data_IF_574424788027
#
_entry.id   IF_574424788027
#
_cell.length_a   1.000
_cell.length_b   1.000
_cell.length_c   1.000
_cell.angle_alpha   90.00
_cell.angle_beta   90.00
_cell.angle_gamma   90.00
#
_symmetry.space_group_name_H-M   'P 1'
#
loop_
_entity.id
_entity.type
_entity.pdbx_description
1 polymer ?
#
# COMPACT_ATOMS: atom_id res chain seq x y z
N UNK A 1 75.63 -63.60 72.45
CA UNK A 1 76.46 -62.26 72.04
C UNK A 1 74.86 -61.49 71.73
N UNK A 2 74.60 -60.29 71.98
CA UNK A 2 75.12 -58.74 71.49
C UNK A 2 75.30 -59.38 69.68
N UNK A 3 74.64 -58.15 68.84
CA UNK A 3 73.84 -56.48 68.95
C UNK A 3 73.04 -56.55 68.93
N UNK A 4 71.57 -55.44 69.68
CA UNK A 4 71.67 -54.55 69.12
C UNK A 4 71.96 -53.61 67.30
N UNK A 5 70.62 -52.81 67.11
CA UNK A 5 69.81 -51.83 67.93
C UNK A 5 68.39 -51.48 66.16
N UNK A 6 67.43 -51.23 66.68
CA UNK A 6 66.49 -49.75 67.05
C UNK A 6 65.32 -49.32 66.37
N UNK A 7 64.01 -48.93 66.63
CA UNK A 7 64.20 -47.80 67.60
C UNK A 7 64.15 -46.32 66.71
N UNK A 8 63.34 -45.45 67.34
CA UNK A 8 62.46 -44.78 67.91
C UNK A 8 60.84 -44.28 66.94
N UNK A 9 60.09 -43.53 67.83
CA UNK A 9 59.04 -42.86 67.45
C UNK A 9 57.44 -43.26 66.67
N UNK A 10 56.93 -43.28 67.40
CA UNK A 10 56.45 -42.70 68.91
C UNK A 10 55.68 -40.95 68.71
N UNK A 11 54.38 -40.83 67.83
CA UNK A 11 53.38 -39.90 67.87
C UNK A 11 52.45 -39.80 66.54
N UNK A 12 51.29 -39.15 67.32
CA UNK A 12 50.42 -39.32 68.36
C UNK A 12 48.78 -39.03 67.15
N UNK A 13 47.75 -39.27 68.49
CA UNK A 13 46.74 -38.79 67.56
C UNK A 13 46.07 -37.46 67.66
N UNK A 14 45.42 -37.04 67.14
CA UNK A 14 45.11 -35.99 66.48
C UNK A 14 43.58 -35.77 65.88
N UNK A 15 42.65 -35.95 66.79
CA UNK A 15 41.30 -35.76 66.41
C UNK A 15 40.82 -34.22 65.79
N UNK A 16 40.40 -33.73 64.76
CA UNK A 16 40.08 -32.35 64.60
C UNK A 16 39.14 -32.84 63.44
N UNK A 17 37.79 -31.91 63.64
CA UNK A 17 36.98 -32.55 62.77
C UNK A 17 36.84 -31.60 60.93
N UNK A 18 36.94 -32.91 60.12
CA UNK A 18 37.46 -32.48 58.65
C UNK A 18 35.96 -31.75 58.14
N UNK A 19 35.96 -30.92 58.10
CA UNK A 19 34.39 -29.66 57.53
C UNK A 19 34.30 -30.60 56.00
N UNK A 20 32.83 -30.77 56.15
CA UNK A 20 32.08 -31.05 54.58
C UNK A 20 32.34 -30.36 53.35
N UNK A 21 33.03 -29.46 52.58
CA UNK A 21 33.23 -28.93 52.06
C UNK A 21 32.71 -29.76 50.33
N UNK A 22 31.18 -29.41 50.34
CA UNK A 22 30.42 -30.13 49.02
C UNK A 22 31.32 -29.22 47.78
N UNK A 23 32.53 -29.78 47.06
CA UNK A 23 32.68 -28.50 45.50
C UNK A 23 31.88 -28.60 44.96
N UNK A 24 30.41 -27.80 45.59
CA UNK A 24 29.55 -27.45 44.54
C UNK A 24 29.67 -26.22 43.55
N UNK A 25 30.68 -26.73 42.56
CA UNK A 25 30.99 -26.17 41.44
C UNK A 25 29.34 -25.10 40.79
N UNK A 26 28.81 -24.39 41.38
CA UNK A 26 28.33 -23.35 40.65
C UNK A 26 28.47 -22.25 39.67
N UNK A 27 28.54 -23.50 38.62
CA UNK A 27 27.89 -22.47 37.19
C UNK A 27 27.45 -21.78 37.47
N UNK A 28 27.52 -20.67 37.68
CA UNK A 28 26.81 -19.56 37.08
C UNK A 28 27.24 -18.92 35.60
N UNK A 29 26.05 -19.94 35.16
CA UNK A 29 25.56 -19.35 33.57
C UNK A 29 25.85 -18.08 34.15
N UNK A 30 26.72 -16.81 33.46
CA UNK A 30 25.99 -15.97 33.29
C UNK A 30 24.99 -15.50 31.93
N UNK A 31 23.75 -15.91 31.79
CA UNK A 31 22.76 -15.44 30.72
C UNK A 31 23.11 -13.75 30.53
N UNK A 32 24.11 -13.55 28.91
CA UNK A 32 24.27 -13.23 28.66
C UNK A 32 23.19 -11.78 28.65
N UNK A 33 23.40 -10.75 30.11
CA UNK A 33 22.93 -9.81 30.00
C UNK A 33 22.82 -9.12 28.55
N UNK A 34 21.89 -9.29 27.63
CA UNK A 34 21.75 -8.59 26.50
C UNK A 34 20.68 -7.17 26.74
N UNK A 35 21.62 -6.22 26.58
CA UNK A 35 21.08 -4.75 27.08
C UNK A 35 20.42 -4.44 24.84
N UNK A 36 19.90 -3.55 25.60
CA UNK A 36 19.28 -2.27 24.05
C UNK A 36 21.05 -1.65 23.92
N UNK A 37 21.36 -1.36 22.60
CA UNK A 37 21.95 -0.79 21.71
C UNK A 37 22.10 0.45 21.68
N UNK A 38 20.59 1.05 22.08
CA UNK A 38 20.36 2.85 22.01
C UNK A 38 19.06 2.73 23.20
N UNK A 39 18.50 3.55 23.31
CA UNK A 39 17.29 4.13 23.85
C UNK A 39 15.96 3.93 22.69
N UNK A 40 16.60 4.26 21.41
CA UNK A 40 15.50 4.04 20.44
C UNK A 40 14.86 2.61 20.30
N UNK A 41 16.20 1.93 20.30
CA UNK A 41 16.07 -0.02 20.15
C UNK A 41 15.20 -0.23 21.48
N UNK A 42 15.15 0.23 22.85
CA UNK A 42 14.57 0.25 24.18
C UNK A 42 13.24 0.22 24.00
N UNK A 43 13.14 1.79 23.32
CA UNK A 43 11.95 2.62 23.17
C UNK A 43 10.91 1.30 22.12
N UNK A 44 11.17 0.94 21.04
CA UNK A 44 10.60 -0.14 19.99
C UNK A 44 10.13 -1.67 20.60
N UNK A 45 11.23 -2.10 21.63
CA UNK A 45 10.96 -3.47 22.13
C UNK A 45 10.32 -3.32 23.22
N UNK A 46 9.55 -1.95 23.80
CA UNK A 46 8.90 -1.55 24.79
C UNK A 46 7.16 -1.24 24.45
N UNK A 47 7.58 -0.10 23.08
CA UNK A 47 6.49 -0.05 22.05
C UNK A 47 5.44 -1.17 21.64
N UNK A 48 6.08 -2.53 21.28
CA UNK A 48 5.68 -3.58 20.77
C UNK A 48 5.57 -4.34 21.74
N UNK A 49 5.55 -4.54 23.07
CA UNK A 49 5.05 -4.86 24.16
C UNK A 49 6.12 -6.54 24.47
N UNK A 50 7.32 -6.18 24.04
CA UNK A 50 8.13 -7.43 23.92
C UNK A 50 8.12 -8.22 24.99
N UNK A 51 8.49 -9.32 25.44
CA UNK A 51 8.57 -9.80 26.37
C UNK A 51 10.23 -9.99 27.09
N UNK A 52 10.45 -10.17 28.16
CA UNK A 52 11.53 -10.35 28.34
C UNK A 52 12.51 -11.80 27.70
N UNK A 53 11.79 -12.53 27.19
CA UNK A 53 12.30 -13.64 26.16
C UNK A 53 12.67 -12.80 25.02
N UNK A 54 11.35 -11.94 24.22
CA UNK A 54 11.52 -11.35 22.72
C UNK A 54 12.35 -10.27 23.25
N UNK A 55 13.15 -9.38 24.21
CA UNK A 55 13.81 -8.43 24.44
C UNK A 55 15.30 -9.54 24.31
N UNK A 56 14.87 -10.16 24.87
CA UNK A 56 16.58 -11.23 24.88
C UNK A 56 16.91 -11.52 23.57
N UNK A 57 16.16 -11.65 22.81
CA UNK A 57 16.34 -12.11 21.25
C UNK A 57 16.52 -11.02 20.20
N UNK A 58 15.87 -10.15 20.66
CA UNK A 58 15.90 -8.75 19.82
C UNK A 58 17.14 -8.03 20.05
N UNK A 59 17.52 -7.84 21.02
CA UNK A 59 19.14 -7.31 21.89
C UNK A 59 19.97 -8.25 21.13
N UNK A 60 19.93 -9.65 21.02
CA UNK A 60 20.80 -10.51 20.74
C UNK A 60 21.29 -10.60 19.06
N UNK A 61 20.78 -9.95 18.56
CA UNK A 61 20.90 -9.19 16.81
C UNK A 61 21.15 -8.25 16.44
N UNK A 62 22.04 -7.73 17.92
CA UNK A 62 22.64 -5.93 17.87
C UNK A 62 21.86 -5.08 17.08
N UNK A 63 20.59 -4.88 16.83
CA UNK A 63 19.86 -4.04 16.54
C UNK A 63 19.69 -2.63 16.05
N UNK A 64 20.09 -2.09 15.00
CA UNK A 64 20.40 -0.76 14.61
C UNK A 64 19.51 0.19 13.73
N UNK A 65 19.25 1.38 14.10
CA UNK A 65 18.56 2.47 13.33
C UNK A 65 19.61 3.19 12.04
N UNK A 66 18.87 2.73 10.95
CA UNK A 66 20.13 3.42 10.43
C UNK A 66 19.36 4.37 9.06
N UNK A 67 20.03 5.45 8.54
CA UNK A 67 19.67 6.24 7.78
C UNK A 67 19.24 5.32 6.58
N UNK A 68 18.60 5.82 4.98
CA UNK A 68 18.27 5.08 4.12
C UNK A 68 19.66 4.72 3.42
N UNK A 69 20.57 5.56 3.30
CA UNK A 69 21.72 4.98 2.59
C UNK A 69 22.58 3.54 3.23
N UNK A 70 22.69 4.01 4.52
CA UNK A 70 23.38 3.09 5.51
C UNK A 70 22.79 1.47 5.10
N UNK A 71 21.42 2.03 5.73
CA UNK A 71 20.12 1.11 5.65
C UNK A 71 20.30 0.15 4.01
N UNK A 72 20.47 0.75 3.27
CA UNK A 72 21.00 0.05 2.03
C UNK A 72 21.56 -0.26 1.51
N UNK A 73 23.18 0.18 1.93
CA UNK A 73 24.35 -0.43 1.86
C UNK A 73 24.42 -1.33 3.04
N UNK A 74 24.17 -1.88 3.88
CA UNK A 74 23.87 -3.07 4.65
C UNK A 74 23.03 -4.32 4.69
N UNK A 75 21.94 -3.54 4.29
CA UNK A 75 20.76 -5.06 3.82
C UNK A 75 20.88 -5.72 2.33
N UNK A 76 21.80 -4.62 1.51
CA UNK A 76 22.19 -5.21 -0.08
C UNK A 76 23.20 -6.29 0.49
N UNK A 77 23.90 -6.79 1.65
CA UNK A 77 25.05 -7.28 1.16
C UNK A 77 24.21 -9.01 1.93
N UNK A 78 22.79 -9.17 2.40
CA UNK A 78 22.10 -10.15 3.18
C UNK A 78 21.31 -10.71 2.18
N UNK A 79 21.20 -10.92 0.65
CA UNK A 79 21.03 -11.09 -0.60
C UNK A 79 19.48 -11.10 -1.15
N UNK A 80 18.73 -10.78 -0.11
CA UNK A 80 17.36 -10.10 -0.10
C UNK A 80 16.96 -8.63 -1.59
N UNK A 81 17.84 -8.17 -1.80
CA UNK A 81 17.91 -7.48 -2.74
C UNK A 81 17.22 -7.84 -4.55
N UNK A 82 16.53 -8.70 -4.07
CA UNK A 82 15.94 -9.47 -5.27
C UNK A 82 14.49 -9.30 -5.22
N UNK A 83 13.88 -8.41 -3.95
CA UNK A 83 12.67 -8.43 -3.40
C UNK A 83 12.26 -7.25 -4.03
N UNK A 84 10.80 -7.44 -4.98
CA UNK A 84 10.74 -6.04 -5.28
C UNK A 84 9.55 -5.11 -4.81
N UNK A 85 9.90 -4.98 -3.65
CA UNK A 85 9.28 -3.88 -2.52
C UNK A 85 10.06 -3.16 -1.68
N UNK A 86 9.46 -2.35 -1.12
CA UNK A 86 10.25 -1.63 -0.10
C UNK A 86 10.89 -2.27 1.01
N UNK A 87 11.64 -2.83 1.06
CA UNK A 87 12.35 -3.53 2.56
C UNK A 87 12.64 -2.18 3.43
N UNK A 88 12.33 -2.30 4.49
CA UNK A 88 12.59 -1.53 6.22
C UNK A 88 13.54 -2.14 6.75
N UNK A 89 13.62 -3.69 7.46
CA UNK A 89 14.11 -4.22 7.90
C UNK A 89 14.76 -5.25 7.46
N UNK A 90 16.26 -5.96 8.28
CA UNK A 90 16.78 -6.78 7.49
C UNK A 90 17.42 -7.51 8.53
N UNK A 91 17.17 -9.15 8.26
CA UNK A 91 17.88 -9.75 9.40
C UNK A 91 19.69 -10.64 8.58
N UNK A 92 20.56 -9.86 8.37
CA UNK A 92 22.02 -10.06 7.68
C UNK A 92 21.95 -11.38 8.95
N UNK A 93 22.57 -12.57 7.84
CA UNK A 93 22.78 -13.67 8.86
C UNK A 93 24.28 -14.30 8.38
N UNK A 94 25.19 -14.79 8.59
CA UNK A 94 26.57 -15.19 7.96
C UNK A 94 26.19 -16.76 8.57
N UNK A 95 25.11 -17.35 9.49
CA UNK A 95 25.07 -18.82 9.32
C UNK A 95 24.04 -18.68 10.61
N UNK A 96 24.93 -17.97 11.71
CA UNK A 96 24.31 -18.28 13.11
C UNK A 96 23.92 -17.20 14.32
N UNK A 97 24.23 -15.61 13.72
CA UNK A 97 24.27 -14.55 14.01
C UNK A 97 23.48 -13.19 13.02
N UNK A 98 22.30 -12.69 13.40
CA UNK A 98 21.53 -11.81 13.06
C UNK A 98 22.15 -10.94 13.34
N UNK A 99 22.44 -9.95 12.03
CA UNK A 99 22.32 -8.04 12.77
C UNK A 99 20.99 -8.09 12.07
N UNK A 100 20.23 -7.28 13.15
CA UNK A 100 18.94 -6.49 12.51
C UNK A 100 18.99 -5.37 12.47
N UNK A 101 18.95 -4.85 10.97
CA UNK A 101 18.79 -3.19 10.77
C UNK A 101 17.70 -3.10 10.22
N UNK A 102 16.99 -2.00 11.03
CA UNK A 102 15.69 -0.92 10.91
C UNK A 102 16.09 -0.08 10.26
N UNK A 103 15.54 0.74 8.84
CA UNK A 103 15.42 2.03 8.35
C UNK A 103 14.88 2.78 9.19
N UNK A 104 15.36 4.32 9.69
CA UNK A 104 14.90 5.80 9.83
C UNK A 104 13.87 6.11 9.30
N UNK A 105 12.72 5.98 9.74
CA UNK A 105 11.28 6.45 9.31
C UNK A 105 11.19 7.57 10.07
N UNK A 106 11.21 8.34 9.32
CA UNK A 106 10.86 10.12 10.27
C UNK A 106 9.58 10.78 9.89
N UNK A 107 8.82 10.68 8.87
CA UNK A 107 7.44 11.06 8.00
C UNK A 107 6.71 10.43 9.08
N UNK A 108 5.85 11.32 9.83
CA UNK A 108 4.51 11.47 10.38
C UNK A 108 3.63 10.64 9.94
N UNK A 109 3.70 10.21 8.62
CA UNK A 109 2.25 9.82 7.77
C UNK A 109 2.34 7.87 7.82
N UNK A 110 3.95 7.76 8.44
CA UNK A 110 4.48 6.57 8.62
C UNK A 110 4.51 6.18 10.29
N UNK A 111 4.06 6.72 10.78
CA UNK A 111 4.15 6.66 12.25
C UNK A 111 3.92 5.07 12.47
N UNK A 112 4.65 3.97 13.30
CA UNK A 112 4.23 2.58 13.48
C UNK A 112 5.54 1.69 12.67
N UNK A 113 5.94 2.07 11.61
CA UNK A 113 6.67 1.30 10.69
C UNK A 113 7.98 0.87 11.36
N UNK A 114 8.57 1.34 11.93
CA UNK A 114 9.86 1.11 12.66
C UNK A 114 9.26 0.38 14.05
N UNK A 115 8.43 0.20 14.37
CA UNK A 115 7.62 -0.71 15.32
C UNK A 115 6.65 -1.89 15.15
N UNK A 116 6.13 -1.88 13.74
CA UNK A 116 5.92 -3.11 12.96
C UNK A 116 7.28 -3.86 12.73
N UNK A 117 8.35 -3.24 11.99
CA UNK A 117 9.80 -3.64 11.53
C UNK A 117 10.12 -4.05 12.51
N UNK A 118 10.46 -4.07 13.70
CA UNK A 118 11.39 -4.20 14.88
C UNK A 118 11.00 -5.60 15.50
N UNK A 119 9.07 -5.27 15.45
CA UNK A 119 8.40 -6.72 15.74
C UNK A 119 8.84 -8.04 14.69
N UNK A 120 8.54 -7.02 13.57
CA UNK A 120 8.88 -8.51 12.41
C UNK A 120 10.26 -8.84 12.70
N UNK A 121 11.46 -8.59 12.31
CA UNK A 121 12.65 -8.74 12.73
C UNK A 121 12.72 -9.51 13.28
N UNK A 122 12.42 -9.21 14.88
CA UNK A 122 12.83 -9.79 15.83
C UNK A 122 11.91 -11.45 15.92
N UNK A 123 10.66 -11.37 14.98
CA UNK A 123 9.91 -12.98 14.86
C UNK A 123 10.95 -13.66 14.07
N UNK A 124 11.60 -13.27 13.12
CA UNK A 124 12.69 -14.28 12.26
C UNK A 124 13.89 -14.74 13.15
N UNK A 125 14.60 -13.96 14.33
CA UNK A 125 15.07 -14.52 15.52
C UNK A 125 14.22 -15.30 16.25
N UNK A 126 12.77 -15.36 16.54
CA UNK A 126 12.13 -16.39 17.15
C UNK A 126 12.18 -17.55 16.43
N UNK A 127 11.87 -17.47 15.34
CA UNK A 127 11.76 -18.55 14.18
C UNK A 127 12.93 -19.35 13.99
N UNK A 128 14.30 -18.75 14.29
CA UNK A 128 15.42 -19.41 13.90
C UNK A 128 15.87 -20.39 15.42
N UNK A 129 15.45 -19.98 16.11
CA UNK A 129 15.74 -20.41 17.63
C UNK A 129 14.19 -21.62 17.99
N UNK A 130 13.43 -21.45 16.69
CA UNK A 130 12.12 -23.09 17.21
C UNK A 130 13.31 -24.52 16.55
N UNK A 131 12.87 -25.26 17.25
CA UNK A 131 13.35 -26.63 16.70
C UNK A 131 12.67 -26.96 15.71
N UNK A 132 13.11 -28.22 14.80
CA UNK A 132 12.28 -28.79 13.35
C UNK A 132 10.82 -28.80 13.64
N UNK A 133 10.90 -29.63 15.21
CA UNK A 133 9.47 -30.26 15.44
C UNK A 133 8.18 -29.24 15.74
N UNK A 134 8.84 -28.43 16.22
CA UNK A 134 7.87 -26.61 16.80
C UNK A 134 7.38 -26.42 15.07
N UNK A 135 8.53 -26.13 14.10
CA UNK A 135 8.38 -25.39 12.63
C UNK A 135 6.83 -26.64 12.33
N UNK A 136 7.30 -27.79 12.01
CA UNK A 136 6.10 -28.08 11.14
C UNK A 136 5.07 -28.24 11.96
N UNK A 137 4.70 -28.52 13.46
CA UNK A 137 3.60 -28.14 14.30
C UNK A 137 2.76 -27.07 13.61
N UNK A 138 3.79 -25.99 13.46
CA UNK A 138 3.19 -24.47 13.47
C UNK A 138 2.81 -24.46 11.58
N UNK A 139 3.85 -25.31 10.81
CA UNK A 139 3.39 -24.89 9.43
C UNK A 139 2.39 -24.84 8.87
N UNK A 140 1.53 -26.14 9.27
CA UNK A 140 -0.07 -26.17 8.53
C UNK A 140 -0.81 -24.95 9.16
N UNK A 141 -0.68 -24.70 10.59
CA UNK A 141 -1.18 -23.61 11.16
C UNK A 141 -0.90 -21.68 10.35
N UNK A 142 0.46 -21.90 10.47
CA UNK A 142 0.71 -20.59 9.15
C UNK A 142 -0.02 -20.41 8.30
N UNK A 143 -0.28 -21.72 7.48
CA UNK A 143 -0.45 -21.27 6.33
C UNK A 143 -2.28 -21.43 5.98
N UNK A 144 -2.98 -22.29 7.38
CA UNK A 144 -4.37 -21.70 7.17
C UNK A 144 -4.28 -20.71 7.50
N UNK A 145 -3.99 -19.75 8.61
CA UNK A 145 -4.06 -18.51 8.81
C UNK A 145 -3.75 -17.32 7.80
N UNK A 146 -2.78 -18.13 6.69
CA UNK A 146 -2.14 -17.45 5.87
C UNK A 146 -3.91 -16.79 4.51
N UNK A 147 -4.59 -18.06 4.63
CA UNK A 147 -5.93 -17.67 4.00
C UNK A 147 -6.75 -16.77 4.10
N UNK A 148 -6.69 -16.29 5.69
CA UNK A 148 -7.69 -15.07 6.20
C UNK A 148 -7.03 -13.71 5.89
N UNK A 149 -5.93 -13.70 5.47
CA UNK A 149 -5.24 -12.21 4.71
C UNK A 149 -6.30 -11.75 3.51
N UNK A 150 -7.01 -10.51 4.34
CA UNK A 150 -7.91 -9.44 3.15
C UNK A 150 -7.28 -8.55 2.73
N UNK A 151 -5.94 -8.01 3.24
CA UNK A 151 -4.83 -6.76 2.53
C UNK A 151 -4.20 -7.56 1.36
N UNK A 152 -4.49 -6.67 0.40
CA UNK A 152 -3.99 -6.87 -0.83
C UNK A 152 -2.49 -6.87 -1.10
N UNK A 153 -1.87 -5.99 -0.15
CA UNK A 153 -0.39 -5.57 -0.03
C UNK A 153 0.16 -6.87 0.76
N UNK A 154 -0.25 -7.49 1.61
CA UNK A 154 0.22 -8.68 2.62
C UNK A 154 -0.06 -9.62 2.09
N UNK A 155 -1.16 -10.12 0.97
CA UNK A 155 -1.96 -11.23 0.37
C UNK A 155 -0.74 -11.05 -0.73
N UNK A 156 -0.15 -9.96 -1.54
CA UNK A 156 1.35 -10.00 -2.71
C UNK A 156 2.41 -10.12 -1.81
N UNK A 157 2.39 -9.53 -0.91
CA UNK A 157 3.86 -10.23 -0.16
C UNK A 157 3.89 -12.06 -0.07
N UNK A 158 3.00 -12.54 0.87
CA UNK A 158 2.63 -13.78 1.01
C UNK A 158 3.00 -14.45 -0.52
N UNK A 159 2.40 -13.85 -1.66
CA UNK A 159 2.06 -14.72 -2.40
C UNK A 159 3.43 -14.94 -3.71
N UNK A 160 4.26 -14.08 -3.24
CA UNK A 160 5.56 -14.09 -3.85
C UNK A 160 6.37 -14.80 -3.22
N UNK A 161 6.63 -14.55 -1.67
CA UNK A 161 7.60 -15.69 -0.94
C UNK A 161 6.63 -17.33 -1.28
N UNK A 162 5.59 -17.72 -1.05
CA UNK A 162 5.13 -18.70 -1.60
C UNK A 162 5.48 -19.48 -3.08
N UNK A 163 6.38 -18.48 -3.96
CA UNK A 163 7.11 -18.82 -5.21
C UNK A 163 8.30 -19.39 -5.01
N UNK A 164 8.90 -18.89 -3.82
CA UNK A 164 10.30 -19.27 -3.49
C UNK A 164 10.46 -20.60 -2.07
N UNK A 165 11.95 -20.55 -1.65
CA UNK A 165 11.75 -21.30 -0.76
C UNK A 165 10.53 -21.55 0.31
N UNK A 166 10.21 -23.05 0.62
CA UNK A 166 9.43 -23.32 1.63
C UNK A 166 9.71 -22.97 2.83
N UNK A 167 10.63 -23.16 3.01
CA UNK A 167 11.58 -22.85 4.49
C UNK A 167 11.29 -21.29 4.88
N UNK A 168 11.83 -20.51 4.05
CA UNK A 168 11.83 -18.96 3.75
C UNK A 168 10.22 -18.62 3.85
N UNK A 169 9.42 -19.10 2.97
CA UNK A 169 7.99 -19.11 3.27
C UNK A 169 7.63 -18.98 4.69
N UNK A 170 7.98 -20.19 5.06
CA UNK A 170 7.50 -20.47 6.48
C UNK A 170 7.69 -19.59 7.76
N UNK A 171 9.22 -19.05 7.47
CA UNK A 171 9.86 -18.09 8.61
C UNK A 171 8.94 -16.87 8.26
N UNK A 172 8.72 -16.22 6.92
CA UNK A 172 7.77 -15.05 6.20
C UNK A 172 6.64 -15.37 6.92
N UNK A 173 6.26 -16.39 6.89
CA UNK A 173 4.53 -16.80 6.93
C UNK A 173 4.42 -16.40 8.40
N UNK A 174 5.51 -17.03 9.42
CA UNK A 174 5.67 -17.09 10.81
C UNK A 174 5.63 -15.48 11.50
N UNK A 175 6.35 -14.70 10.84
CA UNK A 175 6.70 -13.11 11.11
C UNK A 175 5.49 -12.26 10.97
N UNK A 176 5.46 -11.90 9.42
CA UNK A 176 4.06 -10.82 9.10
C UNK A 176 2.80 -11.78 9.79
N UNK A 177 2.42 -12.92 9.75
CA UNK A 177 1.13 -13.17 10.71
C UNK A 177 1.68 -12.80 12.13
N UNK A 178 2.29 -13.22 12.67
CA UNK A 178 2.60 -12.32 14.27
C UNK A 178 2.45 -10.80 13.97
N UNK A 179 3.05 -9.96 13.03
CA UNK A 179 2.84 -8.73 13.22
C UNK A 179 1.54 -7.88 12.92
N UNK A 180 1.49 -8.72 11.83
CA UNK A 180 0.23 -7.72 10.83
C UNK A 180 -1.36 -8.49 10.66
N UNK A 181 -1.51 -10.25 11.03
CA UNK A 181 -2.46 -9.71 10.82
C UNK A 181 -3.54 -10.55 12.26
N UNK A 182 -4.45 -9.46 12.19
CA UNK A 182 -5.43 -9.51 13.55
C UNK A 182 -5.94 -10.36 14.52
N UNK A 183 -6.68 -11.26 13.10
CA UNK A 183 -6.82 -12.23 13.76
C UNK A 183 -6.96 -14.07 13.11
N UNK A 184 -5.75 -14.40 14.11
CA UNK A 184 -4.86 -15.66 13.35
C UNK A 184 -5.78 -17.08 13.46
N UNK A 185 -7.38 -16.94 14.26
CA UNK A 185 -8.33 -18.01 14.16
C UNK A 185 -8.13 -19.09 14.40
N UNK A 186 -6.67 -19.27 15.41
CA UNK A 186 -6.26 -20.49 15.64
C UNK A 186 -5.36 -20.26 17.40
N UNK A 187 -5.94 -20.79 18.75
CA UNK A 187 -5.53 -20.58 19.74
C UNK A 187 -3.59 -20.91 19.61
N UNK A 188 -3.66 -22.22 19.22
CA UNK A 188 -2.41 -22.61 19.59
C UNK A 188 -1.07 -21.07 18.58
N UNK A 189 -1.42 -20.79 17.49
CA UNK A 189 -0.67 -19.44 17.24
C UNK A 189 -0.83 -18.14 18.71
N UNK A 190 -2.25 -17.85 19.08
CA UNK A 190 -1.70 -17.21 19.89
C UNK A 190 -0.96 -16.94 21.06
N UNK A 191 -1.13 -18.79 21.04
CA UNK A 191 -0.29 -19.18 22.51
C UNK A 191 1.04 -18.94 22.49
N UNK A 192 1.45 -19.14 21.16
CA UNK A 192 2.79 -19.14 20.37
C UNK A 192 3.61 -17.86 20.52
N UNK A 193 2.52 -16.83 20.00
CA UNK A 193 2.98 -15.16 19.86
C UNK A 193 2.87 -15.16 21.27
N UNK A 194 2.34 -15.27 22.30
CA UNK A 194 2.03 -14.58 23.56
C UNK A 194 3.39 -15.09 24.10
N UNK A 195 4.33 -15.98 23.54
CA UNK A 195 5.79 -15.72 24.42
C UNK A 195 6.75 -14.83 24.37
N UNK A 196 6.05 -14.07 23.08
CA UNK A 196 7.00 -12.91 22.29
C UNK A 196 6.52 -11.22 22.83
N UNK A 197 5.30 -11.20 22.75
CA UNK A 197 4.48 -10.00 22.91
C UNK A 197 3.41 -10.06 23.89
N UNK A 198 3.34 -9.54 25.01
CA UNK A 198 2.43 -9.21 26.10
C UNK A 198 1.27 -8.76 25.64
N UNK A 199 0.87 -7.93 24.43
CA UNK A 199 -0.55 -7.72 24.19
C UNK A 199 -0.05 -7.51 22.63
N UNK A 200 -0.17 -8.87 21.74
CA UNK A 200 0.04 -8.57 19.89
C UNK A 200 -0.62 -7.62 18.93
N UNK A 201 -2.06 -7.56 19.76
CA UNK A 201 -2.69 -6.36 18.90
C UNK A 201 -2.29 -4.74 18.98
N UNK A 202 -1.34 -4.73 19.47
CA UNK A 202 -0.57 -3.29 20.08
C UNK A 202 0.49 -3.16 19.00
N UNK A 203 1.02 -4.58 18.17
CA UNK A 203 2.01 -4.93 17.38
C UNK A 203 1.17 -4.56 15.81
N UNK A 204 -0.23 -5.34 15.75
CA UNK A 204 -1.23 -5.39 14.56
C UNK A 204 -1.90 -3.56 14.60
N UNK A 205 -1.70 -3.02 15.70
CA UNK A 205 -2.26 -1.42 15.59
C UNK A 205 -0.88 -0.85 14.74
N UNK A 206 0.33 -0.98 14.86
CA UNK A 206 1.61 -0.13 14.30
C UNK A 206 1.41 -0.97 12.84
N UNK A 207 1.07 -1.72 12.85
CA UNK A 207 1.11 -2.31 11.33
C UNK A 207 -0.22 -1.22 10.54
N UNK A 208 -1.42 -1.60 10.89
CA UNK A 208 -2.27 -0.88 10.61
C UNK A 208 -1.88 0.66 10.38
N UNK A 209 -1.75 1.11 11.51
CA UNK A 209 -0.93 2.74 11.74
C UNK A 209 0.12 3.07 10.57
N UNK A 210 0.90 2.37 10.31
CA UNK A 210 2.12 2.24 9.36
C UNK A 210 1.70 2.51 7.61
N UNK A 211 0.81 1.84 7.36
CA UNK A 211 -0.04 1.74 5.71
C UNK A 211 -0.89 2.58 6.00
N UNK A 212 -1.82 3.45 7.00
CA UNK A 212 -2.69 4.05 7.04
C UNK A 212 -3.32 4.72 5.88
N UNK A 213 -2.65 5.99 5.63
CA UNK A 213 -2.13 6.88 4.68
C UNK A 213 -1.85 6.83 3.52
N UNK A 214 -1.07 5.51 3.23
CA UNK A 214 -1.06 5.19 2.30
C UNK A 214 -2.31 4.44 1.26
N UNK A 215 -2.68 3.48 2.65
CA UNK A 215 -4.15 2.89 1.78
C UNK A 215 -5.76 4.33 1.92
N UNK A 216 -5.49 5.33 2.54
CA UNK A 216 -6.24 5.89 2.11
C UNK A 216 -6.20 6.73 0.77
N UNK A 217 -4.83 7.29 0.66
CA UNK A 217 -4.27 7.62 -0.74
C UNK A 217 -4.87 7.02 -1.92
N UNK A 218 -4.53 5.57 -1.83
CA UNK A 218 -4.70 4.43 -3.13
C UNK A 218 -6.17 4.04 -2.95
N UNK A 219 -7.25 4.11 -2.21
CA UNK A 219 -8.26 4.01 -2.07
C UNK A 219 -9.29 5.62 -2.82
N UNK A 220 -8.59 7.09 -2.23
CA UNK A 220 -9.36 7.56 -3.14
C UNK A 220 -8.75 8.13 -4.28
N UNK A 221 -8.13 7.73 -5.00
CA UNK A 221 -7.17 7.44 -6.55
C UNK A 221 -7.91 6.66 -7.19
N UNK A 222 -8.63 5.29 -6.35
CA UNK A 222 -9.43 4.38 -7.39
C UNK A 222 -10.47 4.97 -7.21
N UNK A 223 -10.89 5.60 -6.39
CA UNK A 223 -12.35 6.18 -6.52
C UNK A 223 -12.34 7.56 -7.99
N UNK A 224 -11.31 8.05 -7.55
CA UNK A 224 -11.31 9.40 -8.73
C UNK A 224 -11.16 8.50 -10.09
N UNK A 225 -10.25 7.54 -10.56
CA UNK A 225 -10.25 6.48 -11.65
C UNK A 225 -11.54 6.24 -11.84
N UNK A 226 -12.46 6.05 -11.10
CA UNK A 226 -14.03 5.56 -11.30
C UNK A 226 -15.03 6.57 -11.85
N UNK A 227 -14.53 7.60 -11.27
CA UNK A 227 -15.57 8.98 -12.20
C UNK A 227 -14.89 9.39 -12.97
N UNK A 228 -13.52 9.66 -13.55
CA UNK A 228 -12.97 9.85 -14.66
C UNK A 228 -13.18 9.10 -16.14
N UNK A 229 -13.65 7.17 -15.63
CA UNK A 229 -14.04 6.80 -16.61
C UNK A 229 -15.21 7.02 -16.96
N UNK A 230 -16.06 7.27 -15.81
CA UNK A 230 -17.65 7.79 -16.46
C UNK A 230 -17.36 9.00 -17.10
N UNK A 231 -17.06 10.28 -16.64
CA UNK A 231 -16.78 11.59 -17.51
C UNK A 231 -16.10 11.30 -18.62
N UNK A 232 -15.07 10.59 -18.77
CA UNK A 232 -15.08 10.43 -20.43
C UNK A 232 -16.21 9.53 -21.31
N UNK A 233 -16.87 8.46 -20.72
CA UNK A 233 -18.16 8.30 -21.79
C UNK A 233 -19.01 8.94 -21.68
N UNK A 234 -19.05 9.67 -20.77
CA UNK A 234 -20.41 11.00 -20.50
C UNK A 234 -19.84 12.32 -22.15
N UNK A 235 -18.89 12.39 -21.73
CA UNK A 235 -18.35 13.65 -22.52
C UNK A 235 -18.32 13.07 -23.89
N UNK A 236 -18.10 11.76 -23.84
CA UNK A 236 -17.96 11.33 -25.59
C UNK A 236 -19.25 11.08 -26.01
N UNK A 237 -20.53 10.47 -25.53
CA UNK A 237 -21.75 10.88 -25.60
C UNK A 237 -22.24 11.99 -25.79
N UNK A 238 -22.47 12.80 -24.78
CA UNK A 238 -22.50 14.92 -25.14
C UNK A 238 -22.09 15.04 -26.26
N UNK A 239 -20.67 14.89 -27.02
CA UNK A 239 -20.06 15.51 -27.69
C UNK A 239 -20.72 14.90 -29.80
N UNK A 240 -20.93 13.73 -28.95
CA UNK A 240 -21.96 12.80 -29.84
C UNK A 240 -23.26 13.28 -30.55
N UNK A 241 -23.51 14.20 -29.25
CA UNK A 241 -25.54 14.39 -29.41
C UNK A 241 -25.39 15.89 -29.60
N UNK A 242 -23.85 16.69 -29.59
CA UNK A 242 -23.36 18.23 -29.70
C UNK A 242 -23.52 17.68 -31.61
N UNK A 243 -22.83 16.82 -31.67
CA UNK A 243 -22.45 16.95 -33.07
C UNK A 243 -24.39 16.85 -34.40
N UNK A 244 -24.89 15.72 -33.56
CA UNK A 244 -26.02 15.27 -34.36
C UNK A 244 -26.81 16.71 -34.15
N UNK A 245 -26.81 17.66 -33.01
CA UNK A 245 -28.06 18.61 -32.48
C UNK A 245 -26.99 19.63 -33.68
N UNK A 246 -25.91 20.01 -33.98
CA UNK A 246 -25.23 21.10 -34.86
C UNK A 246 -26.24 20.85 -36.14
N UNK A 247 -25.35 19.18 -37.06
CA UNK A 247 -26.32 18.91 -38.08
C UNK A 247 -27.84 19.00 -37.94
N UNK A 248 -28.82 18.89 -37.28
CA UNK A 248 -29.88 19.17 -37.36
C UNK A 248 -30.09 20.36 -37.24
N UNK A 249 -29.14 21.69 -36.56
CA UNK A 249 -29.39 22.76 -36.94
C UNK A 249 -29.34 23.17 -38.27
N UNK A 250 -28.12 22.74 -38.97
CA UNK A 250 -28.16 23.08 -40.49
C UNK A 250 -29.17 22.44 -41.71
N UNK A 251 -29.73 21.58 -41.14
CA UNK A 251 -30.60 21.08 -41.61
C UNK A 251 -31.91 21.88 -41.75
N UNK A 252 -32.39 22.43 -40.70
CA UNK A 252 -33.08 23.33 -40.40
C UNK A 252 -32.76 24.90 -40.70
N UNK A 253 -31.90 25.10 -40.67
CA UNK A 253 -31.16 26.41 -41.69
C UNK A 253 -31.98 26.72 -42.88
N UNK A 254 -31.28 25.23 -43.76
CA UNK A 254 -31.60 25.09 -45.01
C UNK A 254 -33.53 24.89 -45.18
N UNK A 255 -33.93 24.06 -44.45
CA UNK A 255 -35.21 23.90 -44.38
C UNK A 255 -35.91 25.80 -44.19
N UNK A 256 -35.67 26.81 -43.59
CA UNK A 256 -35.90 28.18 -44.04
C UNK A 256 -35.51 28.55 -44.91
N UNK A 257 -34.00 28.52 -45.56
CA UNK A 257 -33.88 28.92 -46.76
C UNK A 257 -35.04 28.53 -47.95
N UNK A 258 -35.33 27.37 -48.00
CA UNK A 258 -36.11 27.02 -48.86
C UNK A 258 -37.48 27.65 -48.52
N UNK A 259 -38.02 27.84 -47.60
CA UNK A 259 -39.46 28.40 -47.02
C UNK A 259 -40.04 29.64 -47.34
N UNK A 260 -38.79 30.44 -47.44
CA UNK A 260 -38.58 31.99 -47.74
C UNK A 260 -38.31 32.01 -49.06
N UNK A 261 -37.86 31.20 -50.07
CA UNK A 261 -37.93 31.06 -51.02
C UNK A 261 -39.15 31.27 -51.76
N UNK A 262 -39.81 30.13 -50.86
CA UNK A 262 -40.98 29.51 -51.72
C UNK A 262 -42.26 30.96 -51.51
N UNK A 263 -41.72 31.89 -49.99
CA UNK A 263 -43.03 32.36 -49.55
C UNK A 263 -42.86 33.92 -50.78
N UNK A 264 -41.51 34.38 -50.85
CA UNK A 264 -41.22 35.16 -52.12
C UNK A 264 -41.66 35.29 -53.03
N UNK A 265 -41.76 33.44 -53.46
CA UNK A 265 -42.24 33.27 -54.65
C UNK A 265 -43.57 33.33 -54.95
N UNK A 266 -44.58 32.65 -53.93
CA UNK A 266 -45.95 32.58 -53.88
C UNK A 266 -46.92 34.23 -53.62
N UNK A 267 -45.63 35.04 -52.68
CA UNK A 267 -46.02 36.64 -52.63
C UNK A 267 -46.25 37.06 -53.84
N UNK A 268 -44.82 36.89 -55.05
CA UNK A 268 -45.01 37.68 -56.21
C UNK A 268 -46.27 37.07 -57.33
N UNK A 269 -46.33 35.53 -57.34
CA UNK A 269 -47.84 35.19 -58.02
C UNK A 269 -48.92 35.75 -57.46
N UNK A 270 -49.40 35.79 -55.97
CA UNK A 270 -50.51 36.46 -55.29
C UNK A 270 -50.31 38.11 -55.59
N UNK A 271 -49.75 38.65 -56.00
CA UNK A 271 -49.81 39.86 -56.37
C UNK A 271 -50.49 40.38 -57.33
N UNK A 272 -49.33 39.37 -58.74
CA UNK A 272 -50.19 39.16 -59.63
C UNK A 272 -51.65 38.76 -59.93
N UNK A 273 -51.96 38.04 -58.95
CA UNK A 273 -53.08 37.50 -59.34
C UNK A 273 -54.48 38.42 -58.90
N UNK A 274 -53.67 39.10 -57.71
CA UNK A 274 -54.74 40.22 -57.04
C UNK A 274 -54.77 41.01 -58.07
N UNK A 275 -53.55 41.69 -58.93
CA UNK A 275 -53.95 42.70 -59.79
C UNK A 275 -54.29 42.36 -61.05
N UNK A 276 -55.40 40.89 -61.59
CA UNK A 276 -56.00 40.84 -61.94
C UNK A 276 -57.41 40.47 -61.58
N UNK A 277 -57.58 40.74 -60.27
CA UNK A 277 -58.98 40.12 -59.62
C UNK A 277 -59.44 39.13 -59.04
N UNK A 278 -58.03 38.19 -59.09
CA UNK A 278 -58.38 36.75 -58.49
C UNK A 278 -57.79 36.51 -56.76
N UNK A 279 -58.62 36.71 -56.11
CA UNK A 279 -58.16 36.24 -54.52
C UNK A 279 -57.33 35.04 -54.28
N UNK A 280 -57.54 33.55 -54.93
CA UNK A 280 -57.73 32.64 -54.71
C UNK A 280 -56.23 32.23 -53.98
N UNK A 281 -55.01 32.64 -54.47
CA UNK A 281 -53.94 32.63 -53.75
C UNK A 281 -53.50 33.54 -52.66
N UNK A 282 -54.30 34.14 -51.71
CA UNK A 282 -54.58 34.54 -50.65
C UNK A 282 -53.89 33.77 -49.07
N UNK A 283 -54.86 32.67 -49.35
CA UNK A 283 -54.53 31.59 -48.37
C UNK A 283 -53.69 30.53 -48.32
N UNK A 284 -53.58 30.44 -49.60
CA UNK A 284 -52.17 29.84 -49.76
C UNK A 284 -50.54 30.98 -49.17
N UNK A 285 -50.72 31.55 -49.80
CA UNK A 285 -49.52 32.90 -49.31
C UNK A 285 -49.78 33.32 -47.37
N UNK A 286 -51.05 33.02 -46.91
CA UNK A 286 -51.25 33.47 -45.43
C UNK A 286 -50.45 32.18 -44.77
N UNK A 287 -51.26 30.88 -45.44
CA UNK A 287 -50.30 29.47 -44.59
C UNK A 287 -48.68 29.69 -44.93
N UNK A 288 -48.67 29.86 -46.01
CA UNK A 288 -46.94 29.16 -46.32
C UNK A 288 -46.52 30.80 -45.12
N UNK A 289 -46.42 31.71 -44.95
CA UNK A 289 -45.98 32.53 -43.74
C UNK A 289 -46.50 32.14 -42.55
N UNK A 290 -47.30 31.64 -41.98
CA UNK A 290 -47.33 30.64 -40.29
C UNK A 290 -46.28 29.82 -40.50
N UNK A 291 -46.29 29.03 -41.43
CA UNK A 291 -45.24 27.99 -42.29
C UNK A 291 -44.18 28.23 -41.52
N UNK A 292 -43.78 29.29 -42.29
CA UNK A 292 -41.75 30.04 -41.99
C UNK A 292 -41.91 30.56 -40.94
N UNK A 293 -42.90 31.06 -40.20
CA UNK A 293 -42.79 31.68 -38.95
C UNK A 293 -42.23 30.70 -37.77
N UNK A 294 -43.68 29.14 -37.91
CA UNK A 294 -43.25 28.53 -36.77
C UNK A 294 -41.88 27.75 -37.13
N UNK A 295 -41.39 27.35 -38.21
CA UNK A 295 -40.11 26.67 -38.50
C UNK A 295 -39.03 27.84 -38.24
N UNK A 296 -39.16 29.54 -37.86
CA UNK A 296 -38.34 30.28 -37.39
C UNK A 296 -38.28 30.50 -35.71
N UNK A 297 -39.51 29.68 -35.34
CA UNK A 297 -39.83 29.85 -33.80
C UNK A 297 -38.45 28.56 -33.64
N UNK A 298 -39.09 27.15 -34.20
CA UNK A 298 -38.79 25.70 -33.99
C UNK A 298 -36.70 25.75 -34.09
N UNK A 299 -36.21 26.88 -35.11
CA UNK A 299 -34.83 26.73 -34.87
C UNK A 299 -34.90 27.93 -33.83
N UNK A 300 -34.96 28.52 -33.67
CA UNK A 300 -34.61 29.63 -32.54
C UNK A 300 -34.47 28.63 -31.25
N UNK A 301 -35.55 28.25 -31.09
CA UNK A 301 -35.76 26.72 -29.71
C UNK A 301 -34.33 26.20 -30.14
N UNK A 302 -34.16 25.32 -31.15
CA UNK A 302 -33.40 24.27 -31.02
C UNK A 302 -31.69 25.01 -31.25
N UNK A 303 -31.58 26.16 -31.38
CA UNK A 303 -30.14 27.24 -31.55
C UNK A 303 -29.94 27.09 -29.89
N UNK A 304 -31.27 27.68 -29.07
CA UNK A 304 -31.09 27.98 -27.57
C UNK A 304 -30.72 26.50 -27.09
N UNK A 305 -31.23 25.52 -27.26
CA UNK A 305 -31.30 23.89 -26.64
C UNK A 305 -29.25 23.43 -26.93
N UNK A 306 -29.41 23.94 -28.19
CA UNK A 306 -27.63 23.45 -28.09
C UNK A 306 -26.75 24.42 -27.75
N UNK A 307 -27.13 25.54 -27.53
CA UNK A 307 -26.38 26.67 -26.80
C UNK A 307 -26.18 25.92 -25.70
N UNK A 308 -27.14 25.15 -24.55
CA UNK A 308 -27.31 25.11 -23.53
C UNK A 308 -26.41 24.00 -23.09
N UNK A 309 -26.39 23.17 -24.01
CA UNK A 309 -25.45 21.41 -24.38
C UNK A 309 -23.95 22.16 -23.92
N UNK A 310 -24.02 23.18 -25.31
CA UNK A 310 -22.19 23.52 -25.30
C UNK A 310 -22.17 23.71 -23.98
N UNK A 311 -23.05 24.52 -23.10
CA UNK A 311 -22.62 25.00 -21.51
C UNK A 311 -21.98 24.22 -20.95
N UNK A 312 -23.23 22.85 -20.99
CA UNK A 312 -23.28 22.04 -19.88
C UNK A 312 -22.19 20.94 -20.32
N UNK A 313 -21.51 20.67 -21.85
CA UNK A 313 -20.60 20.22 -22.21
C UNK A 313 -18.95 20.82 -21.32
N UNK A 314 -19.21 21.71 -21.64
CA UNK A 314 -17.79 22.83 -21.01
C UNK A 314 -17.92 22.44 -19.49
N UNK A 315 -18.78 22.55 -18.97
CA UNK A 315 -18.52 22.11 -17.30
C UNK A 315 -18.59 20.72 -16.82
N UNK A 316 -18.70 19.44 -17.66
CA UNK A 316 -18.57 18.43 -17.98
C UNK A 316 -16.96 18.33 -17.85
N UNK A 317 -16.74 18.93 -18.75
CA UNK A 317 -14.70 19.07 -18.94
C UNK A 317 -14.14 19.76 -18.07
N UNK A 318 -14.93 20.88 -17.48
CA UNK A 318 -13.90 21.68 -16.56
C UNK A 318 -13.93 20.25 -14.86
N UNK A 319 -15.21 19.94 -14.80
CA UNK A 319 -15.20 18.64 -14.15
C UNK A 319 -14.14 17.74 -13.88
N UNK A 320 -13.78 17.20 -15.28
CA UNK A 320 -12.63 16.47 -15.88
C UNK A 320 -11.59 16.49 -15.37
N UNK A 321 -11.11 18.10 -16.06
CA UNK A 321 -10.03 18.16 -15.80
C UNK A 321 -9.50 18.95 -13.70
N UNK A 322 -10.60 18.69 -13.31
CA UNK A 322 -10.64 18.79 -11.87
C UNK A 322 -9.99 17.42 -11.39
N UNK A 323 -11.18 16.61 -12.08
CA UNK A 323 -10.60 15.29 -10.84
C UNK A 323 -9.28 14.50 -11.47
N UNK A 324 -8.80 15.04 -12.95
CA UNK A 324 -7.39 14.42 -13.35
C UNK A 324 -6.71 15.34 -12.23
N UNK A 325 -6.71 16.58 -12.00
CA UNK A 325 -5.87 17.26 -11.28
C UNK A 325 -5.65 16.74 -9.89
N UNK A 326 -6.79 16.87 -9.46
CA UNK A 326 -6.76 15.72 -8.01
C UNK A 326 -6.37 14.18 -7.93
N UNK A 327 -6.62 13.85 -9.01
CA UNK A 327 -6.23 12.35 -8.87
C UNK A 327 -4.34 12.37 -9.36
N UNK A 328 -3.92 13.25 -10.13
CA UNK A 328 -2.51 13.69 -10.17
C UNK A 328 -1.54 14.53 -8.54
N UNK A 329 -2.30 15.01 -7.99
CA UNK A 329 -1.95 15.48 -6.55
C UNK A 329 -1.95 13.83 -5.81
N UNK A 330 -3.03 13.73 -5.66
CA UNK A 330 -3.05 11.65 -4.86
C UNK A 330 -1.43 11.07 -5.03
N UNK A 331 -1.41 11.07 -6.42
CA UNK A 331 -0.59 10.26 -7.26
C UNK A 331 1.29 11.16 -6.47
N UNK A 332 1.33 12.73 -6.97
CA UNK A 332 2.30 13.06 -5.97
C UNK A 332 2.63 13.15 -4.61
N UNK A 333 1.11 12.94 -4.29
CA UNK A 333 1.47 12.74 -2.41
C UNK A 333 2.23 11.49 -2.34
N UNK A 334 1.76 10.39 -2.64
CA UNK A 334 2.23 8.84 -2.36
C UNK A 334 3.70 8.86 -2.42
N UNK A 335 4.28 9.52 -3.78
CA UNK A 335 5.49 9.60 -4.13
C UNK A 335 6.58 9.84 -3.31
N UNK A 336 6.16 11.51 -2.77
CA UNK A 336 6.46 11.96 -1.40
C UNK A 336 6.71 11.26 -0.47
N UNK A 337 5.35 10.11 -0.25
CA UNK A 337 5.54 9.26 1.26
C UNK A 337 6.78 7.98 0.61
N UNK A 338 7.10 7.75 -0.28
CA UNK A 338 7.73 6.48 -0.30
C UNK A 338 9.28 6.71 -0.96
N UNK A 339 9.52 7.79 -1.73
CA UNK A 339 10.45 8.63 -1.98
C UNK A 339 11.50 8.41 -1.03
N UNK A 340 11.33 8.67 0.23
CA UNK A 340 12.73 8.54 1.31
C UNK A 340 12.85 7.20 1.99
N UNK A 341 11.95 6.16 1.62
CA UNK A 341 12.17 4.62 2.25
C UNK A 341 12.93 3.87 0.77
N UNK A 342 12.45 4.28 -0.40
CA UNK A 342 13.17 3.44 -1.43
C UNK A 342 14.79 3.41 -2.01
N UNK A 343 15.17 2.24 -2.03
CA UNK A 343 16.16 2.31 -1.96
C UNK A 343 16.44 3.05 -4.14
N UNK A 344 17.51 4.02 -3.49
CA UNK A 344 18.34 4.93 -4.65
C UNK A 344 18.54 4.03 -5.67
N UNK A 345 17.80 3.55 -6.90
CA UNK A 345 17.87 2.69 -8.43
C UNK A 345 19.22 3.37 -8.69
N UNK A 346 20.32 2.21 -9.30
CA UNK A 346 21.41 3.14 -9.64
C UNK A 346 20.69 3.31 -11.76
N UNK A 347 21.32 4.62 -11.48
CA UNK A 347 20.87 5.41 -12.85
C UNK A 347 21.07 4.59 -14.01
N UNK A 348 20.26 4.53 -14.49
CA UNK A 348 19.62 3.50 -15.17
C UNK A 348 20.63 4.57 -16.97
N UNK A 349 21.74 4.25 -17.44
CA UNK A 349 22.23 4.84 -18.21
C UNK A 349 21.13 5.29 -19.62
N UNK A 350 20.75 6.40 -19.41
CA UNK A 350 19.85 7.01 -20.54
C UNK A 350 20.36 6.89 -21.82
N UNK A 351 19.69 6.18 -22.64
CA UNK A 351 20.11 5.31 -23.58
C UNK A 351 19.28 6.25 -25.27
N UNK A 352 20.04 6.75 -25.68
CA UNK A 352 19.47 7.96 -26.81
C UNK A 352 19.08 6.89 -27.96
N UNK A 353 17.83 6.62 -27.69
CA UNK A 353 16.99 5.83 -28.66
C UNK A 353 15.71 6.00 -29.05
N UNK A 354 15.04 7.13 -29.23
CA UNK A 354 13.92 7.42 -30.40
C UNK A 354 14.30 7.72 -31.64
N UNK A 355 13.48 6.72 -32.53
CA UNK A 355 13.72 7.73 -34.38
C UNK A 355 13.11 8.62 -34.31
#
# INVERSE_FOLDING_TARGET
MRQRKRSINSLAIAIFVGMLIIFGATRNFLTPTYRPSSPAIEQLAMATTMTPKAQQLFYGQDPKIEPKAQFHQLCRRSGRAAEARIILGCYTNDGYRGQIVIQSVTDPRLQGTMEVVAAHEMLHAAYQNLSLFERDRLAPKLKQAARRVQDPLLAGILADYAKGDPAIYLNELHSHLGSELGNLDNPDLERHYQQYFRDRQRVVAFARQSSQTLSQLDTEADLLVQEIDRLEADLKATKADLQRSAEALDASQDRLNTLKADLNRLKSETELALAQGDPSLISQFEQARVNLNEAVVRHNDNVRSHQAQVAAFNQEVDTYQNKVAAYNQLARERRSILQPLQADQPEESANPSEP
#
